data_IF_361357876045
#
_entry.id   IF_361357876045
#
_cell.length_a   1.000
_cell.length_b   1.000
_cell.length_c   1.000
_cell.angle_alpha   90.00
_cell.angle_beta   90.00
_cell.angle_gamma   90.00
#
_symmetry.space_group_name_H-M   'P 1'
#
loop_
_entity.id
_entity.type
_entity.pdbx_description
1 polymer ?
#
# COMPACT_ATOMS: atom_id res chain seq x y z
N UNK A 1 -2.73 -29.02 18.67
CA UNK A 1 -1.59 -29.80 17.89
C UNK A 1 -1.69 -29.73 16.47
N UNK A 2 -0.50 -29.95 15.94
CA UNK A 2 -1.11 -29.37 13.88
C UNK A 2 0.04 -28.64 13.94
N UNK A 3 1.55 -28.69 13.85
CA UNK A 3 1.98 -29.05 12.69
C UNK A 3 2.65 -27.63 11.81
N UNK A 4 3.39 -26.90 12.09
CA UNK A 4 3.69 -25.93 11.47
C UNK A 4 5.36 -26.63 10.51
N UNK A 5 5.00 -26.32 9.62
CA UNK A 5 6.15 -27.13 8.94
C UNK A 5 7.28 -26.14 8.42
N UNK A 6 8.04 -26.34 9.35
CA UNK A 6 9.53 -25.92 8.93
C UNK A 6 9.94 -26.35 7.79
N UNK A 7 10.67 -25.89 6.72
CA UNK A 7 11.39 -25.95 5.93
C UNK A 7 12.37 -24.73 5.47
N UNK A 8 13.30 -24.77 6.21
CA UNK A 8 14.05 -23.25 5.96
C UNK A 8 15.08 -23.96 5.08
N UNK A 9 15.49 -23.77 3.98
CA UNK A 9 16.73 -24.28 3.57
C UNK A 9 17.40 -23.17 3.95
N UNK A 10 18.71 -23.20 4.70
CA UNK A 10 19.71 -22.31 5.42
C UNK A 10 20.85 -22.61 4.41
N UNK A 11 20.39 -20.90 3.56
CA UNK A 11 21.65 -20.90 3.02
C UNK A 11 22.42 -19.75 4.15
N UNK A 12 23.86 -20.29 4.39
CA UNK A 12 24.93 -19.51 4.82
C UNK A 12 24.95 -18.31 4.84
N UNK A 13 24.39 -17.25 5.65
CA UNK A 13 25.13 -15.66 5.79
C UNK A 13 24.57 -14.93 6.90
N UNK A 14 25.68 -14.89 7.35
CA UNK A 14 26.75 -14.38 8.74
C UNK A 14 25.63 -13.12 9.12
N UNK A 15 24.64 -13.07 9.09
CA UNK A 15 23.63 -11.72 9.47
C UNK A 15 21.97 -12.24 9.65
N UNK A 16 21.44 -11.84 10.70
CA UNK A 16 20.15 -11.88 11.12
C UNK A 16 19.35 -11.74 9.88
N UNK A 17 18.14 -12.54 9.79
CA UNK A 17 16.83 -12.22 9.30
C UNK A 17 16.30 -10.82 8.55
N UNK A 18 16.36 -10.97 7.19
CA UNK A 18 15.20 -9.60 7.45
C UNK A 18 14.16 -9.49 8.22
N UNK A 19 12.96 -10.46 8.11
CA UNK A 19 12.11 -10.84 8.95
C UNK A 19 12.29 -10.10 10.24
N UNK A 20 13.24 -10.95 11.05
CA UNK A 20 13.41 -10.58 12.28
C UNK A 20 14.06 -8.70 12.52
N UNK A 21 14.58 -8.21 11.33
CA UNK A 21 15.43 -6.91 11.28
C UNK A 21 13.77 -6.26 11.46
N UNK A 22 12.36 -6.45 10.32
CA UNK A 22 11.31 -5.88 10.47
C UNK A 22 10.82 -6.33 11.77
N UNK A 23 10.61 -6.92 12.27
CA UNK A 23 10.30 -7.19 13.30
C UNK A 23 10.28 -6.10 14.56
N UNK A 24 11.73 -5.96 14.53
CA UNK A 24 12.59 -5.28 15.56
C UNK A 24 11.75 -3.45 14.92
N UNK A 25 11.91 -3.40 14.13
CA UNK A 25 11.33 -1.86 13.43
C UNK A 25 9.77 -1.81 14.27
N UNK A 26 9.03 -2.70 13.71
CA UNK A 26 7.89 -2.84 14.27
C UNK A 26 7.55 -2.28 16.01
N UNK A 27 8.26 -3.12 16.46
CA UNK A 27 8.59 -3.12 18.13
C UNK A 27 9.17 -1.74 18.37
N UNK A 28 9.98 -1.14 17.47
CA UNK A 28 10.36 0.15 17.66
C UNK A 28 9.39 1.25 17.51
N UNK A 29 8.56 0.63 16.53
CA UNK A 29 7.48 1.91 15.88
C UNK A 29 6.23 1.85 16.85
N UNK A 30 5.97 1.13 17.27
CA UNK A 30 5.14 0.54 18.66
C UNK A 30 5.57 1.56 20.01
N UNK A 31 6.28 1.20 20.37
CA UNK A 31 6.82 2.01 21.65
C UNK A 31 7.40 3.36 21.69
N UNK A 32 7.74 3.84 20.21
CA UNK A 32 8.31 5.62 20.49
C UNK A 32 7.70 5.76 18.89
N UNK A 33 6.17 6.33 19.48
CA UNK A 33 5.66 7.06 18.31
C UNK A 33 5.90 8.15 17.50
N UNK A 34 6.95 8.79 18.37
CA UNK A 34 7.77 10.12 17.43
C UNK A 34 9.09 9.27 16.76
N UNK A 35 9.18 8.21 16.66
CA UNK A 35 10.99 8.11 16.37
C UNK A 35 11.22 8.11 14.67
N UNK A 36 11.86 8.83 14.46
CA UNK A 36 12.18 8.98 12.47
C UNK A 36 13.58 8.34 12.98
N UNK A 37 13.09 7.27 11.58
CA UNK A 37 13.94 6.17 11.02
C UNK A 37 14.91 6.54 10.34
N UNK A 38 15.97 6.56 10.08
CA UNK A 38 16.97 6.81 9.28
C UNK A 38 18.21 6.32 8.49
N UNK A 39 17.65 5.04 8.60
CA UNK A 39 18.69 3.64 8.19
C UNK A 39 17.60 2.90 8.36
N UNK A 40 16.76 3.18 6.72
CA UNK A 40 15.85 1.96 6.27
C UNK A 40 16.15 1.10 5.41
N UNK A 41 17.04 1.78 3.98
CA UNK A 41 17.53 1.48 2.91
C UNK A 41 18.22 0.29 2.64
N UNK A 42 19.22 0.24 3.75
CA UNK A 42 19.46 -1.23 3.72
C UNK A 42 19.05 -2.60 4.01
N UNK A 43 17.29 -2.16 4.21
CA UNK A 43 16.95 -3.50 4.26
C UNK A 43 16.48 -3.76 2.94
N UNK A 44 16.76 -2.88 1.94
CA UNK A 44 16.78 -3.42 0.13
C UNK A 44 17.70 -4.55 -0.20
N UNK A 45 17.91 -5.67 0.51
CA UNK A 45 19.09 -6.26 0.19
C UNK A 45 18.29 -7.45 -0.87
N UNK A 46 19.11 -8.56 -1.31
CA UNK A 46 19.04 -9.92 -2.18
C UNK A 46 17.54 -10.41 -1.54
N UNK A 47 17.61 -11.22 -0.01
CA UNK A 47 17.06 -11.90 1.07
C UNK A 47 15.64 -11.44 0.73
N UNK A 48 15.60 -9.73 1.14
CA UNK A 48 13.94 -9.08 1.00
C UNK A 48 13.50 -8.95 -0.43
N UNK A 49 14.16 -8.83 -1.61
CA UNK A 49 13.61 -8.83 -2.71
C UNK A 49 13.37 -10.17 -3.22
N UNK A 50 14.32 -11.50 -2.24
CA UNK A 50 13.55 -12.81 -3.10
C UNK A 50 12.56 -12.98 -2.07
N UNK A 51 12.20 -12.88 -1.20
CA UNK A 51 11.12 -12.91 -0.33
C UNK A 51 10.23 -11.92 -0.70
N UNK A 52 10.03 -11.05 -1.98
CA UNK A 52 8.87 -10.33 -2.15
C UNK A 52 8.49 -11.11 -3.50
N UNK A 53 9.91 -11.52 -4.47
CA UNK A 53 9.20 -12.00 -5.53
C UNK A 53 8.77 -13.50 -5.80
N UNK A 54 9.02 -14.42 -4.22
CA UNK A 54 8.20 -15.32 -4.14
C UNK A 54 6.67 -15.20 -3.91
N UNK A 55 6.02 -13.94 -3.12
CA UNK A 55 4.95 -13.68 -2.81
C UNK A 55 4.09 -12.61 -4.01
N UNK A 56 4.88 -12.37 -5.15
CA UNK A 56 4.50 -11.52 -6.13
C UNK A 56 3.49 -12.71 -7.25
N UNK A 57 2.32 -12.34 -7.70
CA UNK A 57 1.71 -12.94 -8.37
C UNK A 57 2.02 -13.75 -9.32
N UNK A 58 1.94 -14.93 -10.28
CA UNK A 58 2.34 -15.71 -10.82
C UNK A 58 1.69 -14.88 -12.27
N UNK A 59 0.62 -14.84 -12.23
CA UNK A 59 -0.47 -13.84 -13.53
C UNK A 59 -0.12 -12.60 -13.43
N UNK A 60 0.59 -12.07 -12.89
CA UNK A 60 0.68 -10.49 -12.41
C UNK A 60 1.10 -9.84 -14.26
N UNK A 61 0.58 -9.34 -14.77
CA UNK A 61 0.21 -8.83 -16.13
C UNK A 61 2.31 -8.15 -16.34
N UNK A 62 2.36 -8.05 -17.51
CA UNK A 62 3.69 -7.26 -17.65
C UNK A 62 3.57 -6.13 -17.93
N UNK A 63 4.45 -5.18 -18.01
CA UNK A 63 4.88 -3.60 -17.52
C UNK A 63 5.23 -3.30 -18.94
N UNK A 64 5.83 -2.45 -19.49
CA UNK A 64 6.23 -1.77 -20.91
C UNK A 64 7.34 -2.56 -21.43
N UNK A 65 8.26 -3.27 -20.31
CA UNK A 65 9.35 -4.39 -20.33
C UNK A 65 8.95 -5.62 -20.69
N UNK A 66 7.72 -5.90 -20.61
CA UNK A 66 6.87 -7.20 -21.07
C UNK A 66 7.79 -8.34 -20.33
N UNK A 67 8.92 -8.11 -19.61
CA UNK A 67 9.02 -8.80 -18.65
C UNK A 67 8.20 -9.31 -17.54
N UNK A 68 7.98 -11.07 -17.46
CA UNK A 68 7.44 -11.74 -17.12
C UNK A 68 7.83 -12.41 -15.23
N UNK A 69 7.31 -13.25 -14.28
CA UNK A 69 7.71 -13.25 -13.50
C UNK A 69 8.41 -14.62 -13.62
N UNK A 70 8.35 -15.64 -14.62
CA UNK A 70 8.80 -16.93 -15.18
C UNK A 70 9.91 -16.47 -15.89
N UNK A 71 9.99 -15.32 -17.00
CA UNK A 71 11.09 -14.67 -17.71
C UNK A 71 12.07 -14.12 -16.32
N UNK A 72 11.36 -13.73 -15.70
CA UNK A 72 12.91 -13.14 -14.61
C UNK A 72 13.18 -14.38 -13.71
N UNK A 73 12.65 -15.23 -13.37
CA UNK A 73 13.20 -16.38 -12.46
C UNK A 73 14.11 -17.23 -13.06
N UNK A 74 14.29 -16.34 -14.52
CA UNK A 74 15.46 -18.03 -14.75
C UNK A 74 16.84 -17.40 -14.62
N UNK A 75 17.17 -16.23 -14.53
CA UNK A 75 17.99 -15.35 -14.05
C UNK A 75 18.35 -15.18 -12.49
N UNK A 76 17.57 -15.74 -11.95
CA UNK A 76 16.41 -14.83 -10.46
C UNK A 76 17.68 -14.31 -9.78
N UNK A 77 18.80 -14.97 -9.12
CA UNK A 77 19.96 -14.31 -8.31
C UNK A 77 20.94 -13.27 -9.09
N UNK A 78 21.35 -13.74 -10.08
CA UNK A 78 22.05 -12.35 -11.00
C UNK A 78 21.10 -11.33 -10.96
N UNK A 79 20.09 -11.51 -11.43
CA UNK A 79 18.94 -10.38 -11.63
C UNK A 79 18.67 -9.72 -10.62
N UNK A 80 18.71 -10.28 -9.17
CA UNK A 80 18.84 -9.61 -7.74
C UNK A 80 19.63 -9.35 -7.81
N UNK A 81 21.05 -9.65 -7.53
CA UNK A 81 22.13 -9.11 -7.41
C UNK A 81 22.40 -7.92 -8.19
N UNK A 82 21.94 -7.87 -9.41
CA UNK A 82 22.27 -6.32 -9.99
C UNK A 82 21.78 -5.17 -9.90
N UNK A 83 20.14 -5.80 -9.58
CA UNK A 83 19.19 -5.15 -9.02
C UNK A 83 19.92 -4.18 -7.92
N UNK A 84 19.89 -5.17 -6.62
CA UNK A 84 20.28 -4.59 -5.49
C UNK A 84 21.74 -3.73 -5.49
N UNK A 85 22.52 -3.78 -6.09
CA UNK A 85 23.84 -3.01 -6.46
C UNK A 85 22.91 -1.74 -6.85
N UNK A 86 21.89 -1.65 -7.93
CA UNK A 86 21.76 -0.40 -8.75
C UNK A 86 21.04 0.29 -7.79
N UNK A 87 19.89 -0.60 -7.08
CA UNK A 87 19.45 0.45 -5.85
C UNK A 87 20.65 0.99 -4.38
N UNK A 88 21.31 0.47 -4.21
CA UNK A 88 22.39 0.52 -3.27
C UNK A 88 23.08 2.42 -3.91
N UNK A 89 23.73 1.79 -4.91
CA UNK A 89 24.07 2.66 -5.67
C UNK A 89 23.55 3.92 -6.11
N UNK A 90 21.82 4.08 -5.69
CA UNK A 90 20.89 5.05 -6.41
C UNK A 90 20.56 4.88 -7.74
N UNK A 91 21.54 4.21 -8.65
CA UNK A 91 21.12 4.28 -10.02
C UNK A 91 19.42 3.72 -10.71
N UNK A 92 19.31 3.06 -9.79
CA UNK A 92 17.91 2.64 -10.20
C UNK A 92 16.94 4.17 -10.60
N UNK A 93 16.10 3.84 -11.63
CA UNK A 93 15.61 4.47 -12.30
C UNK A 93 14.02 4.07 -12.60
N UNK A 94 13.03 4.27 -11.84
CA UNK A 94 11.79 3.36 -11.99
C UNK A 94 11.22 3.70 -13.48
N UNK A 95 10.31 2.64 -14.14
CA UNK A 95 10.45 3.09 -15.37
C UNK A 95 8.39 3.35 -15.42
N UNK A 96 8.30 3.83 -16.27
CA UNK A 96 6.86 4.41 -16.55
C UNK A 96 5.99 2.85 -16.64
N UNK A 97 4.70 3.63 -16.13
CA UNK A 97 3.74 2.05 -15.88
C UNK A 97 2.95 2.07 -17.13
N UNK A 98 2.74 0.93 -17.75
CA UNK A 98 2.11 0.94 -18.90
C UNK A 98 0.35 0.94 -18.40
N UNK A 99 -0.38 1.78 -19.22
CA UNK A 99 -1.88 1.79 -19.10
C UNK A 99 -2.55 1.26 -19.63
N UNK A 100 -3.75 0.05 -18.80
CA UNK A 100 -4.69 -0.54 -19.21
C UNK A 100 -5.51 -0.02 -18.95
N UNK A 101 -6.90 -0.49 -19.49
CA UNK A 101 -8.16 -0.06 -19.14
C UNK A 101 -9.28 -1.14 -18.53
N UNK A 102 -9.68 -0.86 -17.62
CA UNK A 102 -10.32 -2.44 -17.02
C UNK A 102 -11.89 -1.67 -17.10
N UNK A 103 -12.83 -2.40 -16.95
CA UNK A 103 -14.24 -1.80 -17.16
C UNK A 103 -14.77 -1.40 -15.78
N UNK A 104 -15.33 -0.72 -15.10
CA UNK A 104 -16.10 -0.10 -13.87
C UNK A 104 -17.07 -1.76 -14.10
N UNK A 105 -17.09 -2.36 -13.10
CA UNK A 105 -18.72 -3.38 -12.83
C UNK A 105 -19.67 -2.59 -12.45
N UNK A 106 -20.73 -2.38 -13.53
CA UNK A 106 -22.40 -2.61 -13.06
C UNK A 106 -21.77 -0.82 -13.96
N UNK A 107 -20.67 -0.08 -14.92
CA UNK A 107 -21.02 0.83 -15.77
C UNK A 107 -20.73 0.94 -16.73
N UNK A 108 -20.69 1.63 -18.23
CA UNK A 108 -19.91 1.83 -18.88
C UNK A 108 -18.47 2.43 -19.08
N UNK A 109 -18.05 3.12 -17.90
CA UNK A 109 -17.17 3.57 -17.81
C UNK A 109 -15.75 2.88 -17.38
N UNK A 110 -14.73 3.45 -17.92
CA UNK A 110 -13.08 2.22 -17.64
C UNK A 110 -12.57 2.94 -16.76
N UNK A 111 -11.54 2.30 -16.15
CA UNK A 111 -11.43 2.19 -15.09
C UNK A 111 -9.53 2.09 -15.71
N UNK A 112 -8.56 3.18 -15.48
CA UNK A 112 -7.49 3.45 -15.81
C UNK A 112 -6.54 2.69 -14.58
N UNK A 113 -5.71 1.38 -15.21
CA UNK A 113 -4.78 1.19 -14.34
C UNK A 113 -3.20 1.02 -14.84
N UNK A 114 -2.21 1.38 -14.47
CA UNK A 114 -1.16 1.38 -14.54
C UNK A 114 -0.84 0.05 -14.27
N UNK A 115 0.25 -0.72 -15.08
CA UNK A 115 0.88 -1.79 -14.55
C UNK A 115 2.33 -1.71 -14.71
N UNK A 116 2.91 -1.49 -13.68
CA UNK A 116 4.53 -0.71 -13.59
C UNK A 116 5.50 -2.65 -14.51
N UNK A 117 7.01 -2.24 -14.77
CA UNK A 117 7.92 -2.92 -14.89
C UNK A 117 7.83 -4.06 -13.95
N UNK A 118 8.72 -5.43 -14.25
CA UNK A 118 8.91 -6.55 -13.12
C UNK A 118 9.46 -5.97 -11.72
N UNK A 119 10.81 -5.30 -12.27
CA UNK A 119 11.09 -4.83 -11.07
C UNK A 119 11.28 -3.73 -10.42
N UNK A 120 10.03 -2.87 -11.24
CA UNK A 120 9.21 -1.94 -10.24
C UNK A 120 8.41 -2.30 -9.16
N UNK A 121 7.47 -3.45 -9.70
CA UNK A 121 7.29 -4.25 -8.72
C UNK A 121 7.67 -4.69 -7.75
N UNK A 122 8.98 -5.22 -7.67
CA UNK A 122 9.67 -6.14 -6.71
C UNK A 122 9.84 -5.07 -5.72
N UNK A 123 10.48 -3.58 -5.99
CA UNK A 123 11.14 -2.78 -5.51
C UNK A 123 9.85 -1.96 -4.44
N UNK A 124 8.84 -1.74 -5.50
CA UNK A 124 7.55 -1.53 -4.49
C UNK A 124 7.20 -2.43 -3.41
N UNK A 125 7.41 -3.56 -3.74
CA UNK A 125 7.22 -4.99 -3.04
C UNK A 125 7.56 -4.75 -1.96
N UNK A 126 9.29 -4.30 -1.76
CA UNK A 126 10.24 -4.26 -0.54
C UNK A 126 10.03 -3.58 -0.05
N UNK A 127 9.84 -1.72 -0.60
CA UNK A 127 9.31 -0.73 0.26
C UNK A 127 8.10 -0.69 0.73
N UNK A 128 6.72 -1.42 0.32
CA UNK A 128 5.96 -1.53 1.45
C UNK A 128 6.32 -2.50 2.74
N UNK A 129 6.74 -3.58 1.92
CA UNK A 129 7.18 -4.28 3.28
C UNK A 129 8.02 -3.80 4.72
N UNK A 130 8.88 -3.00 3.90
CA UNK A 130 9.62 -1.83 5.46
C UNK A 130 8.50 -1.07 5.83
N UNK A 131 7.71 -0.45 4.57
CA UNK A 131 6.82 1.22 5.25
C UNK A 131 6.08 0.37 6.71
N UNK A 132 5.42 -0.78 5.88
CA UNK A 132 4.34 -1.19 6.38
C UNK A 132 4.82 -1.76 7.84
N UNK A 133 5.96 -2.52 7.96
CA UNK A 133 6.33 -2.43 9.82
C UNK A 133 6.15 -1.29 10.33
N UNK A 134 6.52 -0.18 9.87
CA UNK A 134 6.33 1.51 10.89
C UNK A 134 4.58 1.38 11.16
N UNK A 135 4.28 1.69 9.65
CA UNK A 135 3.13 2.31 9.66
C UNK A 135 1.91 1.67 10.42
N UNK A 136 1.78 0.64 10.13
CA UNK A 136 1.19 -0.51 10.73
C UNK A 136 1.01 0.02 12.24
N UNK A 137 1.71 0.26 12.81
CA UNK A 137 1.73 0.13 14.29
C UNK A 137 1.48 1.89 14.68
N UNK A 138 0.75 2.97 13.72
CA UNK A 138 0.92 3.70 13.75
C UNK A 138 -1.44 4.59 13.14
N UNK A 139 -1.54 3.27 12.02
CA UNK A 139 -2.83 3.26 11.77
C UNK A 139 -3.79 3.00 12.79
N UNK A 140 -4.72 4.09 12.64
CA UNK A 140 -5.62 3.79 13.37
C UNK A 140 -6.43 2.13 13.61
N UNK A 141 -7.13 1.77 14.68
CA UNK A 141 -7.98 0.61 14.67
C UNK A 141 -9.10 0.54 13.53
N UNK A 142 -9.71 1.20 13.32
CA UNK A 142 -11.15 1.73 12.33
C UNK A 142 -10.48 1.86 10.95
N UNK A 143 -9.66 1.97 10.38
CA UNK A 143 -9.09 1.58 9.30
C UNK A 143 -8.70 0.25 8.62
N UNK A 144 -9.27 -0.36 7.57
CA UNK A 144 -9.35 -1.70 7.50
C UNK A 144 -8.83 -2.21 5.88
N UNK A 145 -9.19 -1.08 4.88
CA UNK A 145 -8.70 -1.26 3.62
C UNK A 145 -7.12 -1.28 3.35
N UNK A 146 -6.69 -2.37 2.74
CA UNK A 146 -5.20 -2.80 1.89
C UNK A 146 -4.16 -2.64 3.16
N UNK A 147 -4.81 -3.47 4.46
CA UNK A 147 -3.94 -3.49 5.77
C UNK A 147 -3.90 -4.67 5.64
N UNK A 148 -2.50 -5.77 6.26
CA UNK A 148 -2.67 -7.20 6.54
C UNK A 148 -3.27 -7.32 8.01
N UNK A 149 -4.17 -8.65 7.77
CA UNK A 149 -5.01 -9.39 8.43
C UNK A 149 -6.29 -8.36 9.10
N UNK A 150 -6.85 -7.66 7.73
CA UNK A 150 -7.65 -6.91 8.13
C UNK A 150 -8.52 -7.09 6.76
N UNK A 151 -10.15 -7.02 6.76
CA UNK A 151 -11.22 -8.12 5.82
C UNK A 151 -12.25 -6.82 5.86
N UNK A 152 -12.70 -6.76 4.60
CA UNK A 152 -14.50 -6.20 4.39
C UNK A 152 -15.13 -6.28 5.61
N UNK A 153 -15.14 -7.94 5.53
CA UNK A 153 -15.84 -8.25 6.95
C UNK A 153 -15.59 -7.84 8.42
N UNK A 154 -14.13 -7.47 8.53
CA UNK A 154 -14.38 -6.75 9.44
C UNK A 154 -14.59 -5.40 9.92
N UNK A 155 -15.27 -4.56 9.11
CA UNK A 155 -15.18 -3.26 8.92
C UNK A 155 -16.71 -3.26 8.92
N UNK A 156 -17.22 -4.32 8.33
CA UNK A 156 -19.04 -4.56 8.15
C UNK A 156 -19.23 -4.96 9.70
N UNK A 157 -18.87 -5.72 10.34
CA UNK A 157 -19.08 -6.63 11.60
C UNK A 157 -18.77 -5.68 12.40
N UNK A 158 -17.75 -4.48 12.40
CA UNK A 158 -17.37 -3.30 13.40
C UNK A 158 -18.74 -2.37 13.54
N UNK A 159 -19.16 -2.02 12.04
CA UNK A 159 -20.11 -1.57 11.30
C UNK A 159 -21.84 -2.14 12.59
N UNK A 160 -21.81 -3.13 12.33
CA UNK A 160 -23.13 -3.69 12.67
C UNK A 160 -22.96 -3.30 14.01
N UNK A 161 -21.74 -3.81 15.08
CA UNK A 161 -21.75 -4.47 16.77
C UNK A 161 -21.76 -2.60 16.80
N UNK A 162 -21.62 -1.54 16.31
CA UNK A 162 -21.42 -0.12 16.78
C UNK A 162 -22.47 0.20 16.93
N UNK A 163 -23.64 -0.10 15.77
CA UNK A 163 -25.04 0.27 15.53
C UNK A 163 -25.82 -0.25 16.41
N UNK A 164 -25.32 -1.67 17.00
CA UNK A 164 -26.67 -2.62 17.94
C UNK A 164 -26.31 -1.75 19.35
N UNK A 165 -24.77 -1.42 19.75
CA UNK A 165 -24.12 -0.98 21.12
C UNK A 165 -24.34 0.00 21.45
N UNK A 166 -24.20 1.06 20.61
CA UNK A 166 -23.85 2.68 20.61
C UNK A 166 -24.95 3.67 20.47
N UNK A 167 -25.25 4.97 21.12
CA UNK A 167 -26.10 5.64 20.24
C UNK A 167 -26.03 5.89 19.36
N UNK A 168 -25.98 5.47 17.90
CA UNK A 168 -26.18 6.41 16.71
C UNK A 168 -27.21 6.14 15.88
N UNK A 169 -27.68 7.43 15.97
CA UNK A 169 -29.00 8.07 15.34
C UNK A 169 -28.65 8.32 13.65
N UNK A 170 -27.26 8.23 13.42
CA UNK A 170 -27.64 8.46 11.73
C UNK A 170 -26.21 8.04 11.26
N UNK A 171 -25.93 7.43 9.71
CA UNK A 171 -24.52 7.41 9.05
C UNK A 171 -24.62 7.76 8.18
N UNK A 172 -23.08 8.69 8.05
CA UNK A 172 -23.12 9.16 7.11
C UNK A 172 -21.77 8.42 6.39
N UNK A 173 -22.81 8.36 4.63
CA UNK A 173 -21.22 7.21 3.56
C UNK A 173 -20.96 8.80 2.60
N UNK A 174 -19.36 8.62 3.02
CA UNK A 174 -18.43 9.19 2.19
C UNK A 174 -18.14 8.26 1.15
N UNK A 175 -17.80 9.12 -0.24
CA UNK A 175 -17.00 8.39 -1.08
C UNK A 175 -16.26 9.57 -1.48
N UNK A 176 -14.81 9.24 -1.50
CA UNK A 176 -13.73 10.20 -2.19
C UNK A 176 -13.40 9.61 -3.55
N UNK A 177 -13.93 10.74 -4.50
CA UNK A 177 -14.28 10.73 -5.90
C UNK A 177 -12.63 11.22 -6.47
N UNK A 178 -12.44 10.28 -7.20
CA UNK A 178 -10.66 10.23 -7.73
C UNK A 178 -9.73 10.18 -6.84
N UNK A 179 -9.96 9.52 -5.74
CA UNK A 179 -8.91 10.07 -4.62
C UNK A 179 -7.03 9.94 -5.07
N UNK A 180 -6.84 8.58 -6.10
CA UNK A 180 -5.84 8.20 -6.76
C UNK A 180 -4.72 9.17 -7.34
N UNK A 181 -5.95 9.76 -8.72
CA UNK A 181 -5.82 10.86 -9.50
C UNK A 181 -5.35 12.22 -8.46
N UNK A 182 -6.03 12.73 -7.74
CA UNK A 182 -5.84 13.53 -6.58
C UNK A 182 -5.21 13.98 -5.48
N UNK A 183 -4.17 12.80 -5.20
CA UNK A 183 -3.13 13.26 -4.23
C UNK A 183 -2.36 14.02 -4.19
N UNK A 184 -1.92 15.45 -3.54
CA UNK A 184 -0.89 16.12 -3.71
C UNK A 184 0.42 14.92 -3.35
N UNK A 185 1.28 14.92 -4.29
CA UNK A 185 2.44 14.17 -3.85
C UNK A 185 3.20 15.08 -2.62
N UNK A 186 3.63 16.62 -3.10
CA UNK A 186 4.57 16.91 -2.10
C UNK A 186 3.81 17.22 -0.58
N UNK A 187 2.49 17.17 -0.53
CA UNK A 187 2.29 16.46 1.54
C UNK A 187 2.26 15.05 1.69
N UNK A 188 1.96 14.50 0.63
CA UNK A 188 2.03 12.90 1.09
C UNK A 188 3.62 12.28 1.21
N UNK A 189 4.66 13.16 0.39
CA UNK A 189 6.41 13.13 1.25
C UNK A 189 6.38 14.19 2.35
N UNK A 190 5.88 14.84 2.91
CA UNK A 190 5.68 15.61 4.29
C UNK A 190 5.54 14.72 4.72
N UNK A 191 4.32 13.96 4.76
CA UNK A 191 3.62 12.99 5.55
C UNK A 191 4.29 11.62 5.92
N UNK A 192 5.14 11.26 4.78
CA UNK A 192 5.84 10.02 5.23
C UNK A 192 7.41 10.39 5.61
N UNK A 193 8.28 11.92 5.56
CA UNK A 193 8.79 12.46 6.35
C UNK A 193 8.79 12.75 7.92
N UNK A 194 7.62 12.44 8.65
CA UNK A 194 7.04 12.56 9.70
C UNK A 194 7.76 11.25 10.42
N UNK A 195 7.99 9.96 10.00
CA UNK A 195 8.34 8.61 10.37
C UNK A 195 9.10 8.11 9.23
N UNK A 196 9.53 8.50 8.39
CA UNK A 196 10.63 8.38 7.45
C UNK A 196 11.87 9.11 7.56
N UNK A 197 12.96 9.44 8.61
CA UNK A 197 13.78 10.27 8.03
C UNK A 197 15.20 9.65 7.08
N UNK A 198 14.92 8.74 6.60
CA UNK A 198 15.95 8.16 5.68
C UNK A 198 15.58 8.16 4.22
N UNK A 199 16.35 10.02 3.66
CA UNK A 199 16.62 10.37 2.35
C UNK A 199 16.39 9.28 0.89
N UNK A 200 16.86 8.29 1.26
CA UNK A 200 17.05 7.37 0.57
C UNK A 200 15.51 6.62 -0.17
N UNK A 201 14.65 6.53 0.78
CA UNK A 201 13.64 5.89 1.24
C UNK A 201 12.61 7.19 0.20
N UNK A 202 12.55 8.38 0.74
CA UNK A 202 12.04 9.26 0.62
C UNK A 202 12.30 9.46 -0.98
N UNK A 203 13.18 9.54 -1.33
CA UNK A 203 14.37 9.61 -2.74
C UNK A 203 13.78 8.42 -4.01
N UNK A 204 13.38 7.51 -3.37
CA UNK A 204 12.71 6.42 -4.16
C UNK A 204 11.63 6.51 -4.19
N UNK A 205 10.57 7.11 -3.27
CA UNK A 205 9.15 7.20 -3.63
C UNK A 205 8.95 7.97 -4.08
N UNK A 206 9.51 8.96 -4.13
CA UNK A 206 9.50 10.37 -5.05
C UNK A 206 9.94 10.12 -6.61
N UNK A 207 10.48 8.94 -7.02
CA UNK A 207 10.82 8.93 -7.91
C UNK A 207 9.72 7.71 -8.83
N UNK A 208 8.98 6.90 -7.73
CA UNK A 208 8.37 6.14 -8.42
C UNK A 208 7.30 7.09 -8.06
N UNK A 209 7.12 7.89 -7.68
CA UNK A 209 5.23 8.94 -8.44
C UNK A 209 5.76 9.73 -9.21
N UNK A 210 6.80 10.30 -9.85
CA UNK A 210 7.12 10.95 -11.03
C UNK A 210 7.61 10.10 -12.17
N UNK A 211 7.70 8.28 -11.92
CA UNK A 211 8.13 7.53 -13.10
C UNK A 211 6.84 7.77 -14.53
N UNK A 212 6.10 8.09 -14.38
CA UNK A 212 4.58 8.84 -15.12
C UNK A 212 3.78 7.51 -15.87
N UNK A 213 2.81 7.71 -16.35
CA UNK A 213 2.27 6.89 -17.25
C UNK A 213 2.28 6.83 -19.06
N UNK A 214 2.77 5.42 -19.36
CA UNK A 214 3.02 5.05 -20.54
C UNK A 214 1.53 5.23 -21.54
N UNK A 215 0.79 5.62 -22.41
CA UNK A 215 0.03 5.63 -23.32
C UNK A 215 0.16 5.85 -24.77
N UNK A 216 -0.87 5.06 -25.60
CA UNK A 216 -0.69 4.92 -27.07
C UNK A 216 0.65 5.76 -27.46
N UNK A 217 2.07 5.54 -26.74
CA UNK A 217 3.78 5.79 -27.41
C UNK A 217 4.07 7.31 -26.90
N UNK A 218 2.99 7.66 -25.80
CA UNK A 218 3.47 8.77 -25.02
C UNK A 218 3.61 8.72 -23.86
N UNK A 219 4.81 9.29 -23.39
CA UNK A 219 5.02 9.28 -21.71
C UNK A 219 3.77 10.51 -20.91
N UNK A 220 2.78 10.29 -20.36
CA UNK A 220 2.56 11.65 -19.68
C UNK A 220 3.05 11.34 -18.07
N UNK A 221 4.04 12.65 -17.48
CA UNK A 221 3.91 12.82 -16.15
C UNK A 221 2.80 13.36 -15.35
N UNK A 222 2.43 13.55 -14.17
CA UNK A 222 1.36 13.78 -13.68
C UNK A 222 2.08 14.45 -12.20
N UNK A 223 1.84 15.54 -11.95
CA UNK A 223 2.70 16.30 -10.74
C UNK A 223 1.51 15.93 -9.39
N UNK A 224 0.52 15.68 -9.61
CA UNK A 224 -0.61 15.36 -8.86
C UNK A 224 -1.28 13.60 -8.95
N UNK A 225 -1.37 13.12 -7.76
CA UNK A 225 -1.79 11.45 -7.97
C UNK A 225 -0.99 10.71 -7.64
N UNK A 226 -1.00 9.58 -7.72
CA UNK A 226 -0.37 8.50 -7.77
C UNK A 226 -0.38 6.92 -8.28
N UNK A 227 0.53 6.81 -8.90
CA UNK A 227 0.48 5.66 -10.49
C UNK A 227 -0.74 4.50 -9.73
N UNK A 228 -2.30 4.67 -10.70
CA UNK A 228 -3.03 3.94 -10.26
C UNK A 228 -3.14 2.25 -10.61
N UNK A 229 -2.55 1.27 -9.24
CA UNK A 229 -1.79 0.33 -9.77
C UNK A 229 -0.48 -0.30 -9.76
N UNK A 230 0.16 0.74 -9.09
CA UNK A 230 1.50 0.07 -8.58
C UNK A 230 1.27 -0.37 -7.20
N UNK A 231 2.03 -1.20 -6.53
CA UNK A 231 2.00 -2.40 -5.81
C UNK A 231 1.93 -1.61 -4.70
N UNK A 232 2.81 -0.10 -4.35
CA UNK A 232 3.00 0.90 -2.78
C UNK A 232 1.60 1.62 -2.77
N UNK A 233 0.63 1.96 -3.58
CA UNK A 233 0.16 2.88 -3.88
C UNK A 233 -1.14 3.05 -3.13
N UNK A 234 -1.76 1.30 -2.58
CA UNK A 234 -2.56 1.41 -1.09
C UNK A 234 -1.74 1.67 -0.19
N UNK A 235 -0.62 1.43 0.19
CA UNK A 235 0.02 1.91 1.49
C UNK A 235 0.32 3.81 1.62
N UNK A 236 0.40 4.06 0.36
CA UNK A 236 0.91 5.57 0.56
C UNK A 236 -1.15 6.26 0.42
N UNK A 237 -2.20 5.74 -0.09
CA UNK A 237 -3.34 6.40 0.25
C UNK A 237 -3.21 5.97 1.50
N UNK A 238 -3.11 5.27 2.18
CA UNK A 238 -3.42 5.07 4.02
C UNK A 238 -2.50 6.07 4.36
N UNK A 239 -1.30 6.11 4.15
CA UNK A 239 -0.71 6.90 4.75
C UNK A 239 -1.26 8.41 4.75
N UNK A 240 -1.49 8.65 3.79
CA UNK A 240 -2.42 10.14 3.54
C UNK A 240 -3.35 10.05 3.87
N UNK A 241 -4.40 9.62 3.42
CA UNK A 241 -5.88 9.43 4.74
C UNK A 241 -5.81 9.54 6.24
N UNK A 242 -4.62 8.38 6.53
CA UNK A 242 -4.28 8.51 8.35
C UNK A 242 -3.92 9.83 8.36
N UNK A 243 -3.20 10.68 8.01
CA UNK A 243 -2.51 11.78 8.48
C UNK A 243 -3.78 13.50 8.19
N UNK A 244 -4.66 13.34 7.11
CA UNK A 244 -5.54 13.86 6.60
C UNK A 244 -6.84 13.91 7.15
N UNK A 245 -7.34 12.60 6.77
CA UNK A 245 -8.78 12.59 7.59
C UNK A 245 -8.71 11.77 9.05
N UNK A 246 -8.58 10.69 9.35
CA UNK A 246 -8.22 9.64 10.40
C UNK A 246 -7.73 10.38 11.52
N UNK A 247 -6.51 11.32 11.54
CA UNK A 247 -6.11 12.09 12.80
C UNK A 247 -7.08 13.53 13.04
N UNK A 248 -7.33 13.73 11.98
CA UNK A 248 -8.23 14.87 11.95
C UNK A 248 -10.15 14.74 12.65
N UNK A 249 -10.43 13.32 12.14
CA UNK A 249 -11.56 12.98 12.42
C UNK A 249 -11.49 12.47 14.21
N UNK A 250 -10.08 11.98 14.72
CA UNK A 250 -10.19 11.72 16.28
C UNK A 250 -9.68 12.68 16.82
N UNK A 251 -8.81 13.89 16.94
CA UNK A 251 -8.16 14.74 17.32
C UNK A 251 -9.27 15.99 17.32
N UNK A 252 -9.58 16.27 16.37
CA UNK A 252 -10.46 17.66 16.31
C UNK A 252 -12.07 17.28 16.72
N UNK A 253 -12.53 16.83 15.15
CA UNK A 253 -14.27 16.23 14.89
C UNK A 253 -14.50 15.64 16.14
N UNK A 254 -14.09 14.54 16.60
CA UNK A 254 -14.54 13.81 17.73
C UNK A 254 -14.87 14.17 18.79
N UNK A 255 -13.97 15.26 19.16
CA UNK A 255 -13.85 16.19 20.20
C UNK A 255 -14.80 17.33 20.19
N UNK A 256 -14.56 18.06 19.50
CA UNK A 256 -16.47 19.26 18.58
C UNK A 256 -17.43 18.26 18.85
N UNK A 257 -17.54 17.01 19.13
CA UNK A 257 -19.15 16.44 18.94
C UNK A 257 -20.05 15.92 20.14
N UNK A 258 -21.07 16.29 20.42
CA UNK A 258 -21.53 16.32 21.44
C UNK A 258 -21.87 14.68 21.64
N UNK A 259 -21.40 13.56 21.38
CA UNK A 259 -21.88 12.40 21.87
C UNK A 259 -20.87 11.39 21.13
N UNK A 260 -21.49 10.21 20.61
CA UNK A 260 -20.98 9.35 19.98
C UNK A 260 -20.38 9.44 18.90
N UNK A 261 -19.54 9.80 18.59
CA UNK A 261 -18.95 9.41 16.91
C UNK A 261 -18.09 8.55 16.44
N UNK A 262 -17.42 7.60 15.64
CA UNK A 262 -16.93 6.97 15.34
C UNK A 262 -16.74 6.59 13.73
N UNK A 263 -15.11 6.95 12.76
CA UNK A 263 -14.83 6.84 11.74
C UNK A 263 -14.71 5.14 11.55
N UNK A 264 -15.10 4.55 10.36
CA UNK A 264 -14.96 3.36 9.80
C UNK A 264 -14.61 3.64 8.56
N UNK A 265 -13.33 3.15 8.08
CA UNK A 265 -12.19 3.36 6.68
C UNK A 265 -12.58 2.13 6.08
N UNK A 266 -12.84 2.24 4.95
CA UNK A 266 -12.38 1.31 3.93
C UNK A 266 -11.81 1.95 2.59
N UNK A 267 -10.90 1.55 2.01
CA UNK A 267 -10.12 2.33 0.84
C UNK A 267 -10.75 1.59 -0.38
N UNK A 268 -10.79 1.99 -1.02
CA UNK A 268 -12.12 1.55 -2.22
C UNK A 268 -11.47 0.92 -3.54
N UNK A 269 -10.35 1.26 -4.21
CA UNK A 269 -10.01 0.85 -5.77
C UNK A 269 -8.30 0.76 -5.88
N UNK A 270 -8.10 -0.80 -5.53
CA UNK A 270 -6.71 -0.96 -5.97
C UNK A 270 -6.29 -2.16 -6.47
N UNK A 271 -7.35 -2.84 -6.36
CA UNK A 271 -6.84 -4.24 -6.71
C UNK A 271 -8.43 -4.96 -7.67
N UNK A 272 -8.75 -5.68 -8.86
CA UNK A 272 -9.86 -6.01 -9.64
C UNK A 272 -10.49 -7.19 -8.59
N UNK A 273 -11.90 -6.57 -7.88
CA UNK A 273 -12.61 -7.37 -7.26
C UNK A 273 -13.54 -8.17 -8.12
N UNK A 274 -13.58 -9.19 -8.54
CA UNK A 274 -14.36 -10.36 -9.11
C UNK A 274 -15.61 -10.29 -8.41
N UNK A 275 -16.74 -10.40 -8.50
CA UNK A 275 -18.04 -9.94 -7.85
C UNK A 275 -17.96 -10.36 -6.28
N UNK A 276 -18.24 -9.53 -5.53
CA UNK A 276 -19.54 -10.39 -4.46
C UNK A 276 -20.38 -8.86 -4.77
N UNK A 277 -21.75 -9.25 -5.53
CA UNK A 277 -22.72 -8.31 -4.78
C UNK A 277 -23.22 -7.95 -3.18
N UNK A 278 -22.74 -7.03 -2.92
CA UNK A 278 -23.24 -6.82 -1.95
C UNK A 278 -24.15 -5.40 -1.99
N UNK A 279 -25.85 -6.16 -1.77
CA UNK A 279 -26.93 -5.33 -2.07
C UNK A 279 -26.87 -4.59 -0.54
N UNK A 280 -26.99 -2.76 -1.13
CA UNK A 280 -27.68 -2.66 0.07
C UNK A 280 -28.95 -2.15 0.18
N UNK A 281 -29.35 -2.96 1.17
CA UNK A 281 -30.97 -2.88 1.47
C UNK A 281 -31.36 -1.35 1.82
N UNK A 282 -31.77 -0.47 0.77
CA UNK A 282 -32.23 0.58 1.03
C UNK A 282 -33.56 0.36 2.30
N UNK A 283 -33.76 0.41 3.77
CA UNK A 283 -35.01 0.58 4.36
C UNK A 283 -35.60 1.99 4.37
N UNK A 284 -36.31 2.29 2.98
CA UNK A 284 -37.06 2.94 3.27
C UNK A 284 -38.77 2.89 4.41
N UNK A 285 -38.59 3.55 5.74
CA UNK A 285 -39.58 3.88 6.06
C UNK A 285 -40.15 5.11 5.71
N UNK A 286 -40.84 5.38 5.03
CA UNK A 286 -41.74 6.52 4.90
C UNK A 286 -43.61 6.25 5.72
N UNK A 287 -44.24 6.82 6.26
CA UNK A 287 -45.08 6.83 7.27
C UNK A 287 -46.31 6.10 6.49
#
# INVERSE_FOLDING_TARGET
MGAWCEDTLAVHGSGEPVATKLHRIAEKARKELGFKFTSLYHLMNEELLRGCFQRLRKDAAAGIDKMTKDMYAENLETNLASLVERLHRMAYIPQAVRRKYIPKPGSTKQRPLGIPCFEDKLVQAGLVRILESIYEQDFIEDSYGFRPARSCHDALKTLSLTMERKPINHIVEADIKGFFDNVNQEWLLKFLAHRIGDKRIQRMVKRILKAGVAEDGSVTVSDDGTPQGGVISPLLANIYLHYTLDLWFERIYRRSCTGYARLIRYADDCVPRRHARVRSTQCSHAA
#
